data_IF_978509325071
#
_entry.id   IF_978509325071
#
_cell.length_a   1.000
_cell.length_b   1.000
_cell.length_c   1.000
_cell.angle_alpha   90.00
_cell.angle_beta   90.00
_cell.angle_gamma   90.00
#
_symmetry.space_group_name_H-M   'P 1'
#
loop_
_entity.id
_entity.type
_entity.pdbx_description
1 polymer ?
#
# COMPACT_ATOMS: atom_id res chain seq x y z
N UNK A 1 -19.67 -3.12 25.63
CA UNK A 1 -17.68 -3.60 25.91
C UNK A 1 -17.34 -3.53 25.58
N UNK A 2 -16.57 -2.18 25.72
CA UNK A 2 -15.09 -1.74 24.44
C UNK A 2 -13.79 -2.36 25.23
N UNK A 3 -13.34 -2.79 24.73
CA UNK A 3 -11.51 -2.82 24.93
C UNK A 3 -10.67 -2.14 23.63
N UNK A 4 -10.53 -1.04 24.15
CA UNK A 4 -9.54 -0.33 23.30
C UNK A 4 -8.04 -0.51 23.57
N UNK A 5 -7.49 -1.08 22.81
CA UNK A 5 -5.85 -1.41 22.42
C UNK A 5 -5.43 -0.17 22.52
N UNK A 6 -4.13 -0.17 23.86
CA UNK A 6 -3.08 1.10 23.92
C UNK A 6 -1.68 0.17 23.81
N UNK A 7 -1.03 0.16 23.11
CA UNK A 7 0.21 -0.30 23.56
C UNK A 7 1.19 0.30 24.33
N UNK A 8 1.98 -0.33 25.53
CA UNK A 8 2.21 0.46 25.81
C UNK A 8 3.89 0.48 25.97
N UNK A 9 4.79 1.82 26.22
CA UNK A 9 5.68 1.95 25.79
C UNK A 9 6.39 1.02 26.14
N UNK A 10 7.51 0.79 26.01
CA UNK A 10 8.34 -1.38 26.65
C UNK A 10 9.61 -0.48 27.39
N UNK A 11 10.06 0.69 27.36
CA UNK A 11 11.08 1.14 28.75
C UNK A 11 10.79 2.47 28.81
N UNK A 12 10.93 2.92 30.00
CA UNK A 12 11.24 4.57 30.20
C UNK A 12 12.27 5.01 30.14
N UNK A 13 12.40 6.10 29.89
CA UNK A 13 14.04 7.24 29.62
C UNK A 13 15.20 6.64 30.29
N UNK A 14 14.76 6.71 31.84
CA UNK A 14 16.10 6.32 32.65
C UNK A 14 16.56 4.75 32.80
N UNK A 15 15.53 3.61 31.92
CA UNK A 15 16.08 2.47 31.86
C UNK A 15 16.94 1.91 30.71
N UNK A 16 16.60 2.51 29.84
CA UNK A 16 17.46 2.89 28.32
C UNK A 16 18.85 3.59 28.62
N UNK A 17 19.23 4.44 29.59
CA UNK A 17 20.23 5.03 30.04
C UNK A 17 21.23 3.79 30.71
N UNK A 18 20.54 2.61 31.60
CA UNK A 18 21.11 1.96 32.48
C UNK A 18 21.26 0.92 31.66
N UNK A 19 20.65 0.66 30.29
CA UNK A 19 20.73 -0.51 29.56
C UNK A 19 22.29 -0.16 28.55
N UNK A 20 22.56 0.91 28.13
CA UNK A 20 23.93 1.19 27.61
C UNK A 20 25.24 0.90 27.73
N UNK A 21 25.24 0.60 29.90
CA UNK A 21 26.39 0.21 30.93
C UNK A 21 26.17 -1.53 30.69
N UNK A 22 25.10 -2.24 30.69
CA UNK A 22 25.41 -3.44 31.11
C UNK A 22 25.34 -4.29 29.94
N UNK A 23 26.67 -4.91 29.89
CA UNK A 23 26.91 -5.86 28.94
C UNK A 23 25.56 -6.82 29.11
N UNK A 24 25.03 -7.07 27.91
CA UNK A 24 23.69 -7.72 28.15
C UNK A 24 23.79 -8.84 27.78
N UNK A 25 23.09 -10.23 28.76
CA UNK A 25 23.11 -11.25 28.06
C UNK A 25 21.66 -11.50 27.87
N UNK A 26 21.01 -12.19 27.12
CA UNK A 26 19.49 -12.64 26.58
C UNK A 26 19.37 -14.19 26.91
N UNK A 27 18.80 -14.97 27.91
CA UNK A 27 18.49 -16.14 27.83
C UNK A 27 20.03 -17.02 27.72
N UNK A 28 20.76 -16.27 28.98
CA UNK A 28 21.90 -16.83 29.44
C UNK A 28 23.43 -17.06 28.45
N UNK A 29 22.95 -16.18 27.03
CA UNK A 29 23.96 -16.52 26.25
C UNK A 29 24.50 -15.06 25.94
N UNK A 30 25.72 -14.82 25.86
CA UNK A 30 26.28 -13.10 25.77
C UNK A 30 26.21 -13.12 24.13
N UNK A 31 25.42 -11.86 24.21
CA UNK A 31 24.98 -11.80 22.86
C UNK A 31 26.11 -10.21 23.01
N UNK A 32 27.00 -10.47 21.82
CA UNK A 32 28.58 -9.31 21.41
C UNK A 32 27.52 -8.96 20.53
N UNK A 33 27.11 -7.30 20.16
CA UNK A 33 26.29 -6.41 18.87
C UNK A 33 26.62 -7.15 17.25
N UNK A 34 28.09 -8.09 17.41
CA UNK A 34 28.51 -8.34 15.96
C UNK A 34 28.13 -9.06 15.36
N UNK A 35 26.55 -10.27 16.03
CA UNK A 35 26.54 -11.40 14.96
C UNK A 35 25.49 -11.48 14.48
N UNK A 36 26.16 -10.96 12.51
CA UNK A 36 25.67 -11.06 11.83
C UNK A 36 24.47 -12.25 11.28
N UNK A 37 24.93 -12.86 11.87
CA UNK A 37 24.28 -14.67 11.98
C UNK A 37 22.50 -14.13 12.63
N UNK A 38 23.03 -13.43 13.30
CA UNK A 38 21.65 -13.60 14.63
C UNK A 38 20.51 -12.59 13.01
N UNK A 39 21.29 -11.19 12.77
CA UNK A 39 20.29 -10.61 11.69
C UNK A 39 19.98 -11.32 10.59
N UNK A 40 20.68 -12.27 10.17
CA UNK A 40 20.69 -13.31 8.62
C UNK A 40 19.42 -14.10 9.25
N UNK A 41 19.42 -14.64 10.47
CA UNK A 41 18.45 -15.58 10.95
C UNK A 41 16.83 -15.09 11.51
N UNK A 42 17.12 -13.81 11.42
CA UNK A 42 15.60 -13.18 11.37
C UNK A 42 14.57 -13.51 10.47
N UNK A 43 13.99 -14.42 10.45
CA UNK A 43 13.11 -15.05 9.70
C UNK A 43 12.40 -13.15 9.48
N UNK A 44 12.34 -12.43 8.54
CA UNK A 44 11.95 -10.93 7.84
C UNK A 44 10.51 -11.25 6.83
N UNK A 45 11.00 -12.48 6.18
CA UNK A 45 9.82 -13.03 5.47
C UNK A 45 8.52 -13.37 6.49
N UNK A 46 7.61 -12.65 6.58
CA UNK A 46 6.64 -13.60 7.35
C UNK A 46 5.96 -14.59 6.31
N UNK A 47 5.91 -15.84 7.36
CA UNK A 47 5.03 -16.85 6.46
C UNK A 47 3.20 -17.04 6.00
N UNK A 48 3.31 -16.19 5.22
CA UNK A 48 2.17 -15.86 5.05
C UNK A 48 1.89 -16.80 3.10
N UNK A 49 0.42 -17.33 3.92
CA UNK A 49 -0.03 -18.15 3.01
C UNK A 49 -0.16 -17.01 1.27
N UNK A 50 -0.09 -17.76 0.54
CA UNK A 50 -0.61 -17.43 -0.76
C UNK A 50 -2.02 -15.91 -0.81
N UNK A 51 -3.12 -16.58 0.05
CA UNK A 51 -3.96 -15.85 0.03
C UNK A 51 -3.66 -14.21 0.65
N UNK A 52 -3.38 -14.35 2.03
CA UNK A 52 -2.97 -13.49 2.69
C UNK A 52 -2.04 -12.66 1.82
N UNK A 53 -0.78 -12.89 1.29
CA UNK A 53 -0.16 -12.12 0.43
C UNK A 53 -0.75 -11.16 -0.77
N UNK A 54 -1.76 -11.49 -0.73
CA UNK A 54 -2.36 -10.56 -1.80
C UNK A 54 -2.90 -9.03 -1.24
N UNK A 55 -3.22 -9.52 -0.19
CA UNK A 55 -3.02 -8.17 0.71
C UNK A 55 -2.24 -7.71 1.11
N UNK A 56 -0.75 -7.47 0.59
CA UNK A 56 0.48 -6.53 0.78
C UNK A 56 0.89 -6.17 -0.36
N UNK A 57 1.49 -5.10 -0.61
CA UNK A 57 2.57 -4.32 -1.51
C UNK A 57 3.58 -5.05 -0.98
N UNK A 58 4.79 -5.91 -1.52
CA UNK A 58 6.42 -6.05 -1.37
C UNK A 58 6.90 -5.08 -2.25
N UNK A 59 7.83 -4.74 -1.24
CA UNK A 59 8.52 -3.54 -1.65
C UNK A 59 10.44 -4.16 -1.15
N UNK A 60 11.28 -4.10 -2.54
CA UNK A 60 12.41 -4.51 -2.12
C UNK A 60 12.90 -4.00 -1.53
N UNK A 61 13.55 -4.15 -0.58
CA UNK A 61 14.86 -3.66 0.42
C UNK A 61 15.88 -3.58 0.15
N UNK A 62 16.71 -2.82 0.31
CA UNK A 62 18.34 -2.92 0.53
C UNK A 62 19.01 -2.60 1.83
N UNK A 63 19.74 -3.60 2.10
CA UNK A 63 20.55 -3.70 3.56
C UNK A 63 21.80 -3.62 3.53
N UNK A 64 22.60 -2.41 3.68
CA UNK A 64 24.28 -2.26 4.03
C UNK A 64 24.01 -2.87 5.05
N UNK A 65 25.30 -3.43 5.16
CA UNK A 65 25.61 -3.47 6.67
C UNK A 65 27.62 -3.90 6.24
N UNK A 66 28.19 -3.51 7.44
CA UNK A 66 29.04 -3.06 7.33
C UNK A 66 30.27 -4.58 7.79
N UNK A 67 31.26 -5.57 7.49
CA UNK A 67 31.78 -6.49 7.79
C UNK A 67 33.07 -6.12 8.40
N UNK A 68 33.37 -6.40 9.45
CA UNK A 68 34.41 -5.76 10.47
C UNK A 68 35.62 -6.10 10.29
N UNK A 69 35.19 -7.78 9.74
CA UNK A 69 36.98 -8.32 9.82
C UNK A 69 37.45 -8.68 8.68
N UNK A 70 36.19 -8.31 7.37
CA UNK A 70 36.84 -8.43 6.22
C UNK A 70 36.88 -6.84 5.50
N UNK A 71 36.73 -5.80 6.16
CA UNK A 71 37.00 -4.48 6.40
C UNK A 71 35.64 -3.98 4.98
N UNK A 72 34.95 -4.15 5.03
CA UNK A 72 33.91 -4.42 3.49
C UNK A 72 32.77 -4.03 4.08
N UNK A 73 32.16 -3.49 2.93
CA UNK A 73 29.99 -3.48 3.04
C UNK A 73 29.64 -4.70 2.23
N UNK A 74 28.70 -5.11 2.92
CA UNK A 74 27.70 -6.30 2.41
C UNK A 74 26.58 -5.80 2.05
N UNK A 75 25.96 -6.05 1.28
CA UNK A 75 24.72 -5.54 0.37
C UNK A 75 23.69 -7.03 0.56
N UNK A 76 22.67 -6.55 1.04
CA UNK A 76 21.62 -8.15 1.47
C UNK A 76 20.08 -7.19 0.70
N UNK A 77 19.40 -7.98 -0.39
CA UNK A 77 17.86 -7.69 -0.74
C UNK A 77 16.93 -8.44 0.46
N UNK A 78 16.02 -7.70 1.01
CA UNK A 78 15.38 -8.19 1.56
C UNK A 78 13.56 -7.04 1.32
N UNK A 79 12.91 -7.88 1.53
CA UNK A 79 11.05 -7.30 1.16
C UNK A 79 10.40 -6.86 2.28
N UNK A 80 10.19 -5.67 2.12
CA UNK A 80 9.55 -5.27 3.12
C UNK A 80 7.37 -5.64 2.79
N UNK A 81 7.13 -6.09 3.82
CA UNK A 81 5.65 -6.46 3.56
C UNK A 81 4.69 -5.22 4.11
N UNK A 82 4.35 -4.45 3.12
CA UNK A 82 3.12 -3.40 3.66
C UNK A 82 1.76 -3.67 3.35
N UNK A 83 1.02 -3.97 4.26
CA UNK A 83 -0.58 -4.35 4.58
C UNK A 83 -1.27 -3.01 3.31
N UNK A 84 -2.04 -3.60 2.58
CA UNK A 84 -3.11 -2.79 1.81
C UNK A 84 -4.17 -2.35 2.87
N UNK A 85 -4.57 -1.31 3.22
CA UNK A 85 -5.71 -0.60 3.79
C UNK A 85 -6.53 0.00 3.01
N UNK A 86 -7.22 -0.29 2.99
CA UNK A 86 -8.41 0.54 1.62
C UNK A 86 -8.96 1.77 3.05
N UNK A 87 -9.55 2.92 2.67
CA UNK A 87 -10.17 3.77 3.48
C UNK A 87 -11.67 3.25 3.67
N UNK A 88 -11.61 4.04 5.14
CA UNK A 88 -13.16 3.86 5.69
C UNK A 88 -14.10 3.87 4.92
N UNK A 89 -15.11 2.92 4.56
CA UNK A 89 -16.72 3.51 4.05
C UNK A 89 -17.63 4.29 4.89
N UNK A 90 -18.16 5.36 4.96
CA UNK A 90 -19.07 5.61 5.45
C UNK A 90 -20.68 5.76 4.73
N UNK A 91 -21.29 6.05 5.21
CA UNK A 91 -23.08 6.19 5.07
C UNK A 91 -23.19 7.15 4.10
N UNK A 92 -21.84 8.84 3.69
CA UNK A 92 -22.43 9.93 2.54
C UNK A 92 -22.68 9.21 1.73
N UNK A 93 -23.21 10.23 0.67
CA UNK A 93 -23.34 10.10 -0.34
C UNK A 93 -22.21 10.22 -1.15
N UNK A 94 -21.22 10.31 -0.82
CA UNK A 94 -20.23 10.55 -1.64
C UNK A 94 -19.12 9.54 -1.29
N UNK A 95 -19.54 8.19 -0.77
CA UNK A 95 -19.04 6.99 -0.42
C UNK A 95 -19.68 6.13 -1.34
N UNK A 96 -20.69 6.42 -2.05
CA UNK A 96 -21.80 5.57 -2.57
C UNK A 96 -21.22 4.71 -3.55
N UNK A 97 -20.54 4.94 -4.30
CA UNK A 97 -19.83 4.38 -5.16
C UNK A 97 -18.22 3.64 -5.07
N UNK A 98 -18.03 4.18 -3.78
CA UNK A 98 -17.08 2.77 -3.56
C UNK A 98 -17.56 1.59 -2.62
N UNK A 99 -18.86 2.13 -2.49
CA UNK A 99 -19.51 1.19 -1.88
C UNK A 99 -20.12 0.27 -2.47
N UNK A 100 -20.40 0.49 -3.55
CA UNK A 100 -21.04 -0.08 -4.90
C UNK A 100 -19.95 -1.62 -5.46
N UNK A 101 -18.75 -0.20 -5.58
CA UNK A 101 -16.95 -1.09 -6.06
C UNK A 101 -16.46 -2.22 -5.34
N UNK A 102 -16.95 -1.84 -3.87
CA UNK A 102 -16.58 -2.81 -2.99
C UNK A 102 -17.40 -3.88 -2.89
N UNK A 103 -18.74 -3.69 -2.98
CA UNK A 103 -19.80 -5.18 -2.93
C UNK A 103 -19.29 -5.94 -4.43
N UNK A 104 -18.43 -5.03 -5.39
CA UNK A 104 -18.53 -6.07 -6.82
C UNK A 104 -17.37 -6.53 -7.31
N UNK A 105 -16.58 -6.16 -6.29
CA UNK A 105 -14.82 -6.42 -6.41
C UNK A 105 -14.32 -5.66 -7.49
N UNK A 106 -15.02 -4.52 -7.66
CA UNK A 106 -14.24 -3.55 -8.73
C UNK A 106 -14.01 -2.34 -8.42
N UNK A 107 -12.89 -1.55 -9.46
CA UNK A 107 -13.03 -0.08 -9.19
C UNK A 107 -13.65 0.74 -9.29
N UNK A 108 -13.38 1.65 -8.37
CA UNK A 108 -14.69 2.97 -8.68
C UNK A 108 -14.53 3.30 -9.88
N UNK A 109 -15.01 3.57 -10.77
CA UNK A 109 -14.79 4.06 -12.56
C UNK A 109 -15.29 5.55 -12.88
N UNK A 110 -14.92 6.34 -13.02
CA UNK A 110 -15.18 7.43 -13.09
C UNK A 110 -16.01 7.66 -14.26
N UNK A 111 -15.43 6.85 -15.31
CA UNK A 111 -15.75 7.04 -17.02
C UNK A 111 -17.50 6.22 -16.92
N UNK A 112 -17.53 4.86 -16.01
CA UNK A 112 -18.47 4.40 -15.99
C UNK A 112 -19.79 4.98 -15.22
N UNK A 113 -19.00 5.62 -14.07
CA UNK A 113 -19.90 6.60 -13.29
C UNK A 113 -20.57 7.75 -14.39
N UNK A 114 -19.72 8.58 -14.91
CA UNK A 114 -20.86 9.73 -15.80
C UNK A 114 -21.46 9.07 -16.83
N UNK A 115 -21.17 7.65 -17.51
CA UNK A 115 -22.12 7.15 -18.29
C UNK A 115 -23.62 6.83 -17.93
N UNK A 116 -23.67 6.36 -16.12
CA UNK A 116 -24.40 5.97 -15.48
C UNK A 116 -25.22 7.60 -14.96
N UNK A 117 -24.51 8.52 -14.43
CA UNK A 117 -25.11 9.38 -14.10
C UNK A 117 -24.96 10.87 -14.91
N UNK A 118 -25.78 11.36 -16.04
CA UNK A 118 -25.23 12.17 -16.96
C UNK A 118 -25.26 13.78 -16.47
N UNK A 119 -25.94 13.96 -15.27
CA UNK A 119 -26.10 15.13 -14.57
C UNK A 119 -25.06 15.66 -14.34
N UNK A 120 -24.01 14.42 -13.82
CA UNK A 120 -22.28 14.84 -13.19
C UNK A 120 -21.70 15.13 -13.96
N UNK A 121 -21.74 14.54 -15.21
CA UNK A 121 -20.64 14.83 -16.54
C UNK A 121 -20.12 16.10 -16.58
N UNK A 122 -20.62 17.60 -16.27
CA UNK A 122 -19.84 18.87 -16.25
C UNK A 122 -19.16 18.76 -15.30
N UNK A 123 -19.57 18.88 -13.88
CA UNK A 123 -18.56 18.46 -12.98
C UNK A 123 -17.58 18.16 -12.70
N UNK A 124 -17.25 16.31 -13.01
CA UNK A 124 -16.65 15.74 -13.18
C UNK A 124 -15.34 15.80 -14.50
N UNK A 125 -16.00 16.70 -15.45
CA UNK A 125 -15.02 16.43 -16.60
C UNK A 125 -14.21 18.32 -16.30
N UNK A 126 -15.43 19.40 -15.32
CA UNK A 126 -14.43 20.92 -15.00
C UNK A 126 -13.40 20.18 -13.82
N UNK A 127 -13.97 19.48 -13.11
CA UNK A 127 -12.68 18.86 -12.19
C UNK A 127 -11.54 17.95 -12.36
N UNK A 128 -11.29 17.28 -13.33
CA UNK A 128 -10.74 16.27 -14.13
C UNK A 128 -10.41 17.26 -15.42
N UNK A 129 -10.61 17.75 -15.89
CA UNK A 129 -9.92 18.92 -16.76
C UNK A 129 -8.20 18.09 -17.77
N UNK A 130 -7.58 18.45 -16.41
CA UNK A 130 -5.53 18.05 -16.29
C UNK A 130 -5.30 16.61 -16.62
N UNK A 131 -6.26 15.39 -16.01
CA UNK A 131 -6.00 14.04 -15.57
C UNK A 131 -7.35 13.31 -16.17
N UNK A 132 -8.49 13.66 -17.05
CA UNK A 132 -9.57 12.93 -17.65
C UNK A 132 -9.09 11.83 -18.84
N UNK A 133 -7.99 12.22 -19.00
CA UNK A 133 -7.67 11.14 -20.29
C UNK A 133 -6.82 9.93 -19.98
N UNK A 134 -6.39 10.12 -18.18
CA UNK A 134 -5.64 9.33 -17.69
C UNK A 134 -6.82 8.23 -16.69
N UNK A 135 -7.98 8.67 -16.65
CA UNK A 135 -9.43 8.31 -15.86
C UNK A 135 -9.73 7.44 -17.23
N UNK A 136 -9.94 7.76 -18.44
CA UNK A 136 -10.29 7.32 -19.88
C UNK A 136 -9.73 6.14 -19.56
N UNK A 137 -8.32 6.47 -19.59
CA UNK A 137 -7.25 4.98 -20.42
C UNK A 137 -7.37 3.92 -19.10
N UNK A 138 -7.96 4.30 -17.74
CA UNK A 138 -7.93 2.93 -16.83
C UNK A 138 -8.87 2.06 -17.12
N UNK A 139 -10.55 3.12 -17.46
CA UNK A 139 -11.80 2.44 -17.54
C UNK A 139 -11.02 1.42 -19.08
N UNK A 140 -10.90 1.95 -19.79
CA UNK A 140 -10.66 0.99 -20.33
C UNK A 140 -9.88 -0.45 -20.84
N UNK A 141 -8.82 -0.09 -19.65
CA UNK A 141 -7.95 -1.17 -19.41
C UNK A 141 -8.83 -2.29 -18.85
N UNK A 142 -9.29 -1.52 -17.29
CA UNK A 142 -10.33 -2.23 -16.30
C UNK A 142 -11.45 -2.88 -17.30
N UNK A 143 -11.73 -2.40 -18.07
CA UNK A 143 -13.05 -3.15 -18.86
C UNK A 143 -12.24 -4.31 -20.25
N UNK A 144 -11.45 -3.81 -20.48
CA UNK A 144 -10.97 -4.95 -21.52
C UNK A 144 -10.47 -5.96 -20.31
N UNK A 145 -9.70 -5.92 -19.18
CA UNK A 145 -9.68 -7.02 -18.26
C UNK A 145 -10.62 -7.53 -17.94
N UNK A 146 -11.74 -7.13 -17.82
CA UNK A 146 -13.19 -7.88 -17.46
C UNK A 146 -13.80 -8.27 -18.48
N UNK A 147 -14.01 -7.77 -20.04
CA UNK A 147 -14.65 -8.89 -20.40
C UNK A 147 -13.78 -9.83 -20.88
N UNK A 148 -12.27 -9.48 -21.21
CA UNK A 148 -11.33 -10.94 -22.07
C UNK A 148 -10.40 -11.14 -21.42
N UNK A 149 -10.35 -10.76 -19.95
CA UNK A 149 -9.01 -11.05 -19.17
C UNK A 149 -7.86 -11.00 -19.43
N UNK A 150 -7.82 -9.87 -20.44
CA UNK A 150 -6.46 -9.12 -21.22
C UNK A 150 -5.95 -8.39 -19.82
N UNK A 151 -4.50 -9.16 -19.89
CA UNK A 151 -3.58 -8.73 -18.37
C UNK A 151 -2.37 -7.72 -19.04
N UNK A 152 -2.39 -7.34 -20.14
CA UNK A 152 -1.19 -6.61 -20.61
C UNK A 152 -0.94 -5.11 -19.98
N UNK A 153 -1.62 -4.69 -20.02
CA UNK A 153 -2.63 -3.14 -19.57
C UNK A 153 -2.50 -2.87 -18.13
N UNK A 154 -2.97 -4.21 -17.35
CA UNK A 154 -3.06 -4.04 -15.87
C UNK A 154 -2.27 -3.01 -14.71
N UNK A 155 -0.34 -3.23 -14.92
CA UNK A 155 0.62 -2.37 -14.71
C UNK A 155 0.29 -0.98 -15.14
N UNK A 156 0.02 -0.39 -16.31
CA UNK A 156 -0.25 0.86 -16.60
C UNK A 156 -1.44 1.15 -15.82
N UNK A 157 -2.90 0.27 -16.08
CA UNK A 157 -3.82 1.25 -14.88
C UNK A 157 -3.12 1.27 -13.30
N UNK A 158 -2.76 0.56 -13.13
CA UNK A 158 -2.20 0.79 -11.64
C UNK A 158 -0.95 1.74 -11.21
N UNK A 159 -0.14 2.20 -12.71
CA UNK A 159 0.87 3.56 -12.42
C UNK A 159 0.12 4.87 -13.04
N UNK A 160 -0.82 4.74 -13.67
CA UNK A 160 -1.95 5.74 -13.39
C UNK A 160 -2.65 6.26 -12.92
N UNK A 161 -3.20 5.20 -12.12
CA UNK A 161 -4.04 5.37 -10.74
C UNK A 161 -2.98 6.19 -9.45
N UNK A 162 -2.02 5.15 -9.45
CA UNK A 162 -0.75 6.26 -8.98
C UNK A 162 -0.68 7.44 -8.92
N UNK A 163 -0.23 8.26 -10.33
CA UNK A 163 -0.51 8.97 -10.47
C UNK A 163 -1.37 10.10 -10.19
N UNK A 164 -3.07 9.76 -10.35
CA UNK A 164 -4.06 10.61 -10.04
C UNK A 164 -3.91 11.14 -8.65
N UNK A 165 -2.99 10.25 -7.93
CA UNK A 165 -3.03 10.75 -6.19
C UNK A 165 -2.20 11.58 -5.98
N UNK A 166 -1.60 12.42 -7.22
CA UNK A 166 -1.03 13.87 -7.25
C UNK A 166 -2.05 14.64 -7.27
N UNK A 167 -3.49 14.35 -7.80
CA UNK A 167 -3.99 15.36 -8.06
C UNK A 167 -5.42 15.43 -7.24
N UNK A 168 -5.53 14.65 -6.46
CA UNK A 168 -6.60 14.29 -5.77
C UNK A 168 -6.22 15.44 -4.14
N UNK A 169 -7.67 15.72 -3.85
CA UNK A 169 -8.64 15.34 -3.67
C UNK A 169 -8.96 16.52 -4.84
N UNK A 170 -9.88 16.60 -5.91
CA UNK A 170 -10.90 17.53 -6.52
C UNK A 170 -12.15 17.44 -6.34
N UNK A 171 -12.56 18.80 -6.81
CA UNK A 171 -14.21 19.08 -6.20
C UNK A 171 -15.35 18.01 -6.69
N UNK A 172 -14.92 17.17 -7.90
CA UNK A 172 -15.82 15.93 -8.04
C UNK A 172 -15.10 14.74 -7.18
N UNK A 173 -14.22 14.55 -6.80
CA UNK A 173 -13.50 13.37 -5.75
C UNK A 173 -14.42 13.38 -4.31
N UNK A 174 -14.62 15.03 -4.11
CA UNK A 174 -15.25 14.89 -2.27
C UNK A 174 -16.61 15.31 -2.64
N UNK A 175 -16.84 15.21 -3.61
CA UNK A 175 -18.72 15.08 -4.22
C UNK A 175 -19.27 13.51 -4.58
N UNK A 176 -18.22 12.63 -4.91
CA UNK A 176 -19.43 11.82 -5.79
C UNK A 176 -17.94 10.30 -5.39
N UNK A 177 -16.32 10.47 -5.38
CA UNK A 177 -15.41 9.56 -5.41
C UNK A 177 -14.70 9.81 -3.87
N UNK A 178 -14.90 9.75 -2.98
CA UNK A 178 -14.00 10.44 -1.50
C UNK A 178 -12.88 8.77 -1.76
N UNK A 179 -11.76 9.14 -1.73
CA UNK A 179 -10.35 8.64 -1.35
C UNK A 179 -10.68 6.78 -2.25
N UNK A 180 -11.37 7.54 -3.34
CA UNK A 180 -11.44 6.25 -4.62
C UNK A 180 -9.59 6.24 -5.01
N UNK A 181 -8.76 6.76 -4.99
CA UNK A 181 -7.90 6.64 -5.92
C UNK A 181 -6.74 5.42 -5.13
N UNK A 182 -6.67 5.98 -3.68
CA UNK A 182 -6.49 5.21 -2.42
C UNK A 182 -6.76 3.44 -2.65
N UNK A 183 -8.36 3.62 -2.97
CA UNK A 183 -9.07 1.69 -3.08
C UNK A 183 -8.55 1.06 -4.66
N UNK A 184 -8.87 2.07 -5.45
CA UNK A 184 -8.67 1.65 -7.00
C UNK A 184 -7.06 1.07 -6.67
N UNK A 185 -6.19 1.96 -6.65
CA UNK A 185 -4.65 1.49 -5.90
C UNK A 185 -4.18 -0.01 -5.36
N UNK A 186 -5.11 -0.25 -4.35
CA UNK A 186 -4.88 -1.04 -3.66
C UNK A 186 -5.83 -2.50 -4.60
N UNK A 187 -6.78 -2.08 -5.10
CA UNK A 187 -7.48 -3.11 -6.39
C UNK A 187 -6.80 -3.56 -7.03
N UNK A 188 -5.99 -2.72 -7.60
CA UNK A 188 -4.65 -3.20 -9.15
C UNK A 188 -3.58 -3.68 -8.33
N UNK A 189 -3.54 -3.64 -7.02
CA UNK A 189 -2.18 -4.08 -6.57
C UNK A 189 -2.39 -5.32 -5.77
N UNK A 190 -4.07 -5.98 -5.45
CA UNK A 190 -4.25 -7.13 -5.19
C UNK A 190 -4.51 -8.01 -6.46
N UNK A 191 -4.87 -7.31 -7.56
CA UNK A 191 -4.66 -8.17 -9.13
C UNK A 191 -3.87 -8.32 -9.43
N UNK A 192 -2.67 -7.38 -9.39
CA UNK A 192 -1.36 -8.01 -9.92
C UNK A 192 -0.84 -8.72 -9.17
N UNK A 193 -0.87 -8.62 -8.01
CA UNK A 193 -0.24 -10.26 -7.06
C UNK A 193 -1.12 -11.42 -6.79
N UNK A 194 -2.45 -11.23 -7.43
CA UNK A 194 -3.70 -12.61 -7.49
C UNK A 194 -3.02 -12.95 -9.22
N UNK A 195 -2.17 -12.52 -9.89
CA UNK A 195 -1.71 -12.26 -11.57
C UNK A 195 -0.65 -12.95 -11.76
N UNK A 196 0.26 -12.63 -9.82
CA UNK A 196 1.81 -12.94 -10.11
C UNK A 196 2.36 -12.38 -10.83
N UNK A 197 2.01 -10.88 -11.68
CA UNK A 197 2.32 -9.84 -12.17
C UNK A 197 3.11 -9.23 -11.43
N UNK A 198 4.54 -9.06 -11.92
CA UNK A 198 5.68 -8.14 -10.93
C UNK A 198 5.44 -6.45 -11.59
N UNK A 199 5.49 -6.01 -10.55
CA UNK A 199 5.74 -4.18 -10.87
C UNK A 199 5.91 -3.52 -9.33
N UNK A 200 6.31 -2.45 -9.13
CA UNK A 200 7.02 -1.92 -8.94
C UNK A 200 6.10 -0.53 -8.54
N UNK A 201 6.42 0.14 -7.20
CA UNK A 201 5.54 1.65 -7.13
C UNK A 201 6.34 3.10 -7.10
N UNK A 202 6.05 4.14 -6.75
CA UNK A 202 6.77 5.56 -6.77
C UNK A 202 7.34 5.35 -5.01
N UNK A 203 8.63 5.88 -4.71
CA UNK A 203 8.89 5.65 -3.68
C UNK A 203 7.72 6.35 -2.65
N UNK A 204 7.28 7.64 -3.02
CA UNK A 204 6.23 8.22 -2.26
C UNK A 204 4.56 7.72 -2.01
N UNK A 205 4.55 6.83 -2.99
CA UNK A 205 3.42 6.05 -3.04
C UNK A 205 3.39 4.85 -1.75
N UNK A 206 5.05 4.23 -1.59
CA UNK A 206 5.30 3.40 -0.64
C UNK A 206 5.44 3.80 0.72
N UNK A 207 5.97 4.98 0.35
CA UNK A 207 6.19 5.85 1.78
C UNK A 207 4.22 6.54 2.65
N UNK A 208 3.25 6.28 1.53
CA UNK A 208 2.00 6.73 1.92
C UNK A 208 1.02 5.60 2.66
N UNK A 209 1.62 4.27 1.47
CA UNK A 209 1.25 2.99 1.89
C UNK A 209 1.61 2.64 3.42
N UNK A 210 2.57 2.88 3.65
CA UNK A 210 3.54 2.98 5.03
C UNK A 210 2.75 3.14 6.17
N UNK A 211 2.26 4.88 5.54
CA UNK A 211 1.38 5.61 6.29
C UNK A 211 0.51 5.29 6.78
N UNK A 212 -0.50 5.23 6.04
CA UNK A 212 -1.78 4.32 6.25
C UNK A 212 -1.67 3.03 7.25
N UNK A 213 -1.10 2.38 6.85
CA UNK A 213 -0.50 1.22 7.42
C UNK A 213 -0.43 1.33 9.42
N UNK A 214 0.31 2.41 9.43
CA UNK A 214 0.80 2.87 10.55
C UNK A 214 -0.29 3.52 11.62
N UNK A 215 -1.58 4.13 11.02
CA UNK A 215 -2.87 4.35 11.59
C UNK A 215 -3.89 3.98 11.83
N UNK A 216 -3.41 2.73 11.01
CA UNK A 216 -4.39 1.35 12.40
C UNK A 216 -4.07 1.16 14.20
#
# INVERSE_FOLDING_TARGET
MDSSFKPKPLLNKSELRQIKRSKTRVEGKKVITDDVKKLKSLKVTPELSFQESLDYYKEPIWIEYYIPKESRFAFETKYLFILLVDPKITDEPCDAERKRASANREIVDVFAYMESHPESIRLIEDSYHSTISMHETVHHIFKAYKETGATEDLKTACYLTEALLKYEPTIAGLTYFRDYVIYNLNFFIRTLNRLKIEFALEDATVSLLIKRRNEL
#
